data_IF_018172707949
#
_entry.id   IF_018172707949
#
_cell.length_a   1.000
_cell.length_b   1.000
_cell.length_c   1.000
_cell.angle_alpha   90.00
_cell.angle_beta   90.00
_cell.angle_gamma   90.00
#
_symmetry.space_group_name_H-M   'P 1'
#
loop_
_entity.id
_entity.type
_entity.pdbx_description
1 polymer ?
#
# COMPACT_ATOMS: atom_id res chain seq x y z
N UNK A 1 -16.65 4.44 52.60
CA UNK A 1 -15.10 4.59 52.36
C UNK A 1 -14.61 3.20 51.84
N UNK A 2 -15.52 3.21 50.04
CA UNK A 2 -14.98 3.30 49.16
C UNK A 2 -13.63 2.26 48.73
N UNK A 3 -14.08 1.34 47.80
CA UNK A 3 -12.76 1.30 46.52
C UNK A 3 -13.32 0.28 45.86
N UNK A 4 -14.30 0.97 44.97
CA UNK A 4 -14.83 0.24 43.68
C UNK A 4 -13.85 0.52 42.72
N UNK A 5 -12.33 -0.23 42.29
CA UNK A 5 -11.21 -0.35 41.65
C UNK A 5 -11.64 -0.63 40.41
N UNK A 6 -12.55 0.52 39.64
CA UNK A 6 -13.03 0.95 38.12
C UNK A 6 -11.60 0.52 37.31
N UNK A 7 -11.47 -0.63 36.90
CA UNK A 7 -10.23 -1.24 35.73
C UNK A 7 -11.49 -0.52 34.78
N UNK A 8 -11.59 0.79 34.08
CA UNK A 8 -11.22 1.60 33.21
C UNK A 8 -10.41 0.43 31.82
N UNK A 9 -11.04 -0.67 31.24
CA UNK A 9 -10.42 -0.81 30.05
C UNK A 9 -9.71 0.31 29.33
N UNK A 10 -8.02 0.02 29.37
CA UNK A 10 -7.12 0.42 28.42
C UNK A 10 -7.99 0.74 27.23
N UNK A 11 -8.52 2.09 26.60
CA UNK A 11 -8.31 2.26 24.87
C UNK A 11 -7.33 1.36 24.44
N UNK A 12 -7.62 0.42 23.92
CA UNK A 12 -6.77 -0.15 22.83
C UNK A 12 -6.39 0.77 21.73
N UNK A 13 -5.02 1.29 21.84
CA UNK A 13 -4.94 2.34 21.24
C UNK A 13 -5.12 2.02 19.87
N UNK A 14 -6.17 2.51 19.15
CA UNK A 14 -6.53 2.07 17.78
C UNK A 14 -5.76 1.89 16.77
N UNK A 15 -4.88 0.37 16.32
CA UNK A 15 -3.94 0.34 15.10
C UNK A 15 -3.80 0.97 14.36
N UNK A 16 -2.42 1.36 14.08
CA UNK A 16 -2.60 2.04 12.51
C UNK A 16 -3.21 1.35 11.39
N UNK A 17 -4.16 2.00 10.99
CA UNK A 17 -4.37 1.55 9.64
C UNK A 17 -3.92 1.72 8.57
N UNK A 18 -3.41 1.12 7.47
CA UNK A 18 -2.90 1.42 6.35
C UNK A 18 -3.19 1.14 5.12
N UNK A 19 -3.72 2.28 4.44
CA UNK A 19 -4.41 2.38 3.13
C UNK A 19 -3.51 1.53 1.90
N UNK A 20 -4.46 1.32 1.23
CA UNK A 20 -3.58 0.31 -0.23
C UNK A 20 -5.04 1.27 -1.58
N UNK A 21 -4.15 2.00 -2.54
CA UNK A 21 -4.99 2.45 -3.64
C UNK A 21 -4.38 1.59 -5.06
N UNK A 22 -5.42 0.89 -5.40
CA UNK A 22 -5.12 -0.01 -6.76
C UNK A 22 -5.93 0.85 -7.39
N UNK A 23 -4.93 1.16 -9.07
CA UNK A 23 -6.03 1.72 -9.75
C UNK A 23 -5.72 1.25 -11.16
N UNK A 24 -6.27 0.88 -12.11
CA UNK A 24 -6.55 0.27 -13.63
C UNK A 24 -7.25 -0.78 -13.58
N UNK A 25 -7.37 -1.11 -14.59
CA UNK A 25 -8.63 -2.01 -15.24
C UNK A 25 -8.39 -3.15 -14.92
N UNK A 26 -7.00 -3.49 -15.12
CA UNK A 26 -6.68 -4.81 -14.82
C UNK A 26 -5.71 -5.06 -12.75
N UNK A 27 -6.40 -4.28 -12.10
CA UNK A 27 -6.15 -4.11 -10.71
C UNK A 27 -7.06 -5.16 -9.95
N UNK A 28 -8.01 -5.39 -10.54
CA UNK A 28 -8.88 -6.61 -9.62
C UNK A 28 -8.12 -7.89 -9.90
N UNK A 29 -7.35 -8.62 -10.76
CA UNK A 29 -6.61 -9.88 -10.41
C UNK A 29 -5.55 -9.37 -9.73
N UNK A 30 -4.63 -8.46 -9.75
CA UNK A 30 -3.26 -8.57 -9.16
C UNK A 30 -4.06 -7.71 -7.68
N UNK A 31 -5.24 -7.76 -7.06
CA UNK A 31 -6.04 -7.42 -5.57
C UNK A 31 -6.09 -8.62 -5.02
N UNK A 32 -6.54 -9.97 -5.97
CA UNK A 32 -6.92 -11.09 -5.43
C UNK A 32 -5.70 -11.98 -4.80
N UNK A 33 -4.70 -12.05 -5.46
CA UNK A 33 -3.48 -12.52 -5.07
C UNK A 33 -3.09 -11.37 -3.88
N UNK A 34 -2.83 -10.61 -3.64
CA UNK A 34 -2.40 -9.33 -2.73
C UNK A 34 -3.38 -9.82 -1.54
N UNK A 35 -4.60 -10.24 -1.69
CA UNK A 35 -6.03 -10.33 -0.21
C UNK A 35 -5.36 -11.75 0.01
N UNK A 36 -4.74 -12.47 -0.91
CA UNK A 36 -4.30 -13.77 -0.17
C UNK A 36 -3.23 -13.77 -0.17
N UNK A 37 -2.43 -13.19 -0.07
CA UNK A 37 -0.70 -12.85 0.59
C UNK A 37 -1.31 -12.41 1.84
N UNK A 38 -2.30 -11.18 1.96
CA UNK A 38 -2.44 -10.85 3.71
C UNK A 38 -3.09 -11.85 4.56
N UNK A 39 -3.90 -13.00 3.50
CA UNK A 39 -4.53 -13.71 4.47
C UNK A 39 -3.45 -15.21 5.24
N UNK A 40 -2.12 -15.22 4.32
CA UNK A 40 -1.14 -16.33 4.58
C UNK A 40 -0.79 -16.13 5.78
N UNK A 41 0.01 -17.17 6.17
CA UNK A 41 1.05 -17.14 7.61
C UNK A 41 2.23 -16.20 6.91
N UNK A 42 2.22 -15.65 5.91
CA UNK A 42 3.53 -14.44 5.04
C UNK A 42 2.77 -13.47 5.02
N UNK A 43 2.00 -13.71 5.59
CA UNK A 43 1.20 -11.77 5.58
C UNK A 43 2.41 -10.85 5.84
N UNK A 44 2.62 -9.79 5.63
CA UNK A 44 3.28 -8.85 6.08
C UNK A 44 2.81 -8.67 7.80
N UNK A 45 1.78 -8.72 8.34
CA UNK A 45 1.27 -9.16 9.86
C UNK A 45 1.96 -10.42 10.08
N UNK A 46 2.66 -10.95 9.87
CA UNK A 46 3.10 -12.43 10.57
C UNK A 46 4.43 -12.04 11.11
N UNK A 47 4.95 -10.97 10.93
CA UNK A 47 6.07 -10.20 11.24
C UNK A 47 6.14 -9.98 12.65
N UNK A 48 4.96 -9.69 13.63
CA UNK A 48 4.37 -8.94 14.79
C UNK A 48 4.96 -10.00 15.59
N UNK A 49 6.11 -10.27 16.74
CA UNK A 49 6.52 -10.90 17.48
C UNK A 49 5.24 -11.56 18.80
N UNK A 50 3.91 -11.19 18.48
CA UNK A 50 3.01 -11.80 19.73
C UNK A 50 2.20 -10.79 18.82
N UNK A 51 0.41 -11.60 19.12
CA UNK A 51 -1.03 -11.56 18.24
C UNK A 51 -1.32 -10.38 18.67
N UNK A 52 -1.07 -9.56 19.82
CA UNK A 52 -1.30 -8.30 20.44
C UNK A 52 -0.29 -6.95 20.03
N UNK A 53 0.81 -7.27 19.22
CA UNK A 53 1.64 -6.93 18.52
C UNK A 53 1.26 -6.23 17.09
N UNK A 54 0.14 -6.75 16.42
CA UNK A 54 -0.31 -6.37 15.18
C UNK A 54 -1.75 -6.52 15.18
N UNK A 55 -2.31 -5.06 15.25
CA UNK A 55 -3.91 -4.80 15.07
C UNK A 55 -3.55 -3.94 13.28
N UNK A 56 -2.63 -4.06 12.52
CA UNK A 56 -2.63 -3.22 11.44
C UNK A 56 -3.85 -3.79 10.90
N UNK A 57 -5.03 -2.58 10.62
CA UNK A 57 -6.14 -3.36 9.84
C UNK A 57 -5.17 -2.56 8.48
N UNK A 58 -5.88 -3.04 7.33
CA UNK A 58 -5.79 -3.03 5.63
C UNK A 58 -7.00 -2.14 5.33
N UNK A 59 -6.80 -1.07 4.46
CA UNK A 59 -8.40 -0.32 3.97
C UNK A 59 -7.71 -0.19 2.64
N UNK A 60 -8.29 -1.03 1.82
CA UNK A 60 -8.25 -1.31 0.43
C UNK A 60 -8.95 -0.51 -0.37
N UNK A 61 -8.95 0.55 -1.25
CA UNK A 61 -9.58 1.27 -1.94
C UNK A 61 -9.43 0.76 -3.74
N UNK A 62 -10.23 0.93 -4.43
CA UNK A 62 -10.23 0.38 -5.65
C UNK A 62 -10.89 1.91 -6.54
N UNK A 63 -10.13 1.69 -8.13
CA UNK A 63 -10.33 2.70 -8.76
C UNK A 63 -9.78 2.25 -10.37
N UNK A 64 -10.99 1.67 -11.02
CA UNK A 64 -10.90 1.42 -12.23
C UNK A 64 -10.58 2.27 -13.58
N UNK A 65 -10.62 3.33 -13.40
CA UNK A 65 -10.90 4.70 -14.19
C UNK A 65 -9.17 5.27 -13.77
N UNK A 66 -9.71 6.46 -14.82
CA UNK A 66 -8.24 7.05 -15.19
C UNK A 66 -7.75 8.44 -13.89
N UNK A 67 -8.84 8.62 -13.09
CA UNK A 67 -9.14 9.68 -12.34
C UNK A 67 -8.53 9.25 -11.19
N UNK A 68 -7.78 9.31 -10.41
CA UNK A 68 -7.10 8.78 -9.25
C UNK A 68 -7.30 10.44 -8.14
N UNK A 69 -8.89 9.86 -7.34
CA UNK A 69 -8.84 10.85 -6.34
C UNK A 69 -7.86 10.49 -4.97
N UNK A 70 -6.82 10.93 -4.45
CA UNK A 70 -5.87 10.59 -3.47
C UNK A 70 -6.31 11.62 -2.52
N UNK A 71 -6.49 11.21 -1.12
CA UNK A 71 -6.70 12.21 -0.29
C UNK A 71 -5.21 12.75 -0.54
N UNK A 72 -5.06 14.03 0.46
CA UNK A 72 -3.64 14.73 1.07
C UNK A 72 -3.42 13.99 2.06
N UNK A 73 -1.66 13.66 2.24
CA UNK A 73 -1.89 12.97 3.28
C UNK A 73 -0.76 14.23 3.74
N UNK A 74 -1.01 14.25 5.28
CA UNK A 74 -0.53 15.58 5.70
C UNK A 74 1.32 15.11 5.56
N UNK A 75 2.03 16.22 5.01
CA UNK A 75 3.70 16.38 4.55
C UNK A 75 4.13 16.47 5.89
N UNK A 76 3.63 16.76 7.08
CA UNK A 76 3.94 16.65 8.38
C UNK A 76 3.94 15.29 9.15
N UNK A 77 4.48 14.43 9.28
CA UNK A 77 4.32 13.21 9.92
C UNK A 77 5.06 12.42 10.29
N UNK A 78 6.39 13.01 9.80
CA UNK A 78 7.42 11.87 10.06
C UNK A 78 8.36 12.14 11.15
N UNK A 79 8.20 12.98 12.51
CA UNK A 79 8.67 13.53 13.13
C UNK A 79 7.83 12.93 14.72
N UNK A 80 6.89 12.75 14.69
CA UNK A 80 5.81 12.23 15.83
C UNK A 80 4.87 10.85 15.38
N UNK A 81 5.30 9.86 15.44
CA UNK A 81 4.09 8.74 15.71
C UNK A 81 4.06 7.90 14.22
N UNK A 82 5.59 7.31 13.58
CA UNK A 82 5.14 5.89 13.08
C UNK A 82 4.09 5.57 12.02
N UNK A 83 3.44 6.65 11.31
CA UNK A 83 2.63 5.88 10.35
C UNK A 83 2.98 6.07 9.02
N UNK A 84 3.01 4.10 8.88
CA UNK A 84 3.62 3.79 7.18
C UNK A 84 2.44 4.62 6.03
N UNK A 85 3.65 5.10 5.00
CA UNK A 85 2.79 5.74 4.36
C UNK A 85 1.39 4.83 3.24
N UNK A 86 0.71 5.76 2.74
CA UNK A 86 0.05 4.85 2.25
C UNK A 86 0.35 4.03 0.88
N UNK A 87 -0.04 3.41 0.47
CA UNK A 87 0.44 2.82 -0.86
C UNK A 87 -0.42 2.86 -2.12
N UNK A 88 0.30 3.13 -3.00
CA UNK A 88 -0.55 3.41 -4.43
C UNK A 88 -0.16 2.53 -5.09
N UNK A 89 -0.86 1.22 -5.99
CA UNK A 89 -0.58 -0.31 -6.69
C UNK A 89 -1.48 0.33 -8.22
N UNK A 90 -0.25 0.53 -9.23
CA UNK A 90 -0.81 0.80 -10.02
C UNK A 90 -1.11 -0.33 -11.20
N UNK A 91 -2.14 -0.60 -11.60
CA UNK A 91 -2.10 -2.19 -12.99
C UNK A 91 -1.77 -1.44 -13.79
N UNK A 92 -0.58 -2.40 -14.68
CA UNK A 92 -0.26 -1.98 -15.93
C UNK A 92 -0.92 -2.30 -17.24
N UNK A 93 -1.16 -1.17 -17.86
CA UNK A 93 -2.07 -1.36 -19.17
C UNK A 93 -1.67 -2.44 -20.07
N UNK A 94 -2.48 -3.00 -20.92
CA UNK A 94 -2.22 -3.97 -22.00
C UNK A 94 -1.55 -3.22 -23.11
N UNK A 95 -2.07 -2.14 -23.65
CA UNK A 95 -1.26 -1.52 -24.58
C UNK A 95 -0.17 -0.72 -24.38
N UNK A 96 0.34 -0.98 -22.86
CA UNK A 96 1.64 -0.25 -22.97
C UNK A 96 1.84 0.72 -21.26
N UNK A 97 2.82 1.55 -21.04
CA UNK A 97 3.07 2.34 -20.13
C UNK A 97 2.82 3.87 -20.36
N UNK A 98 3.04 4.02 -21.00
CA UNK A 98 3.31 5.86 -21.31
C UNK A 98 2.22 6.38 -20.75
N UNK A 99 1.17 6.52 -20.65
CA UNK A 99 -0.06 7.01 -19.82
C UNK A 99 0.27 6.51 -18.51
N UNK A 100 0.46 5.68 -18.01
CA UNK A 100 0.90 5.26 -16.74
C UNK A 100 1.77 5.72 -16.34
N UNK A 101 2.92 6.16 -17.23
CA UNK A 101 3.73 6.98 -16.49
C UNK A 101 4.12 8.48 -15.70
N UNK A 102 2.94 8.74 -16.79
CA UNK A 102 2.67 10.43 -16.81
C UNK A 102 1.64 10.87 -15.43
N UNK A 103 0.60 9.61 -15.30
CA UNK A 103 -0.05 9.85 -14.01
C UNK A 103 0.59 9.35 -13.00
N UNK A 104 1.52 8.60 -12.73
CA UNK A 104 2.78 8.15 -11.33
C UNK A 104 3.14 9.98 -11.50
N UNK A 105 3.77 10.32 -12.50
CA UNK A 105 4.63 11.37 -12.35
C UNK A 105 3.43 13.16 -12.15
N UNK A 106 2.11 12.91 -12.40
CA UNK A 106 1.44 13.67 -12.03
C UNK A 106 0.40 13.64 -10.62
N UNK A 107 0.56 12.24 -10.24
CA UNK A 107 -0.30 12.42 -8.56
C UNK A 107 1.32 12.35 -7.66
N UNK A 108 2.15 11.88 -7.89
CA UNK A 108 3.67 12.02 -7.12
C UNK A 108 3.52 13.99 -7.08
N UNK A 109 3.81 14.55 -7.83
CA UNK A 109 3.53 15.85 -8.29
C UNK A 109 2.77 16.67 -7.07
N UNK A 110 1.54 16.38 -7.29
CA UNK A 110 0.41 16.90 -7.02
C UNK A 110 -0.26 16.35 -5.63
N UNK A 111 0.51 14.99 -5.09
CA UNK A 111 0.12 13.92 -3.82
C UNK A 111 1.04 13.75 -3.36
N UNK A 112 2.00 14.73 -2.98
CA UNK A 112 3.45 13.69 -2.24
C UNK A 112 3.02 13.19 -1.23
N UNK A 113 3.67 11.82 -0.81
CA UNK A 113 3.60 11.34 0.58
C UNK A 113 3.15 9.72 0.39
N UNK A 114 2.66 9.18 -0.65
CA UNK A 114 2.54 7.65 -1.17
C UNK A 114 3.95 7.22 -2.06
N UNK A 115 3.90 5.74 -1.80
CA UNK A 115 4.68 4.79 -1.94
C UNK A 115 4.16 4.61 -3.11
N UNK A 116 4.23 3.94 -4.69
CA UNK A 116 3.91 3.97 -5.39
C UNK A 116 4.76 2.61 -6.11
N UNK A 117 3.61 1.60 -6.42
CA UNK A 117 4.25 0.54 -7.01
C UNK A 117 3.20 0.55 -7.97
N UNK A 118 4.19 -0.64 -9.17
CA UNK A 118 3.06 -1.32 -9.83
C UNK A 118 3.40 -2.58 -10.26
N UNK A 119 1.84 -3.24 -10.94
CA UNK A 119 1.99 -4.74 -11.20
C UNK A 119 1.32 -5.05 -12.94
N UNK A 120 2.09 -6.31 -13.11
CA UNK A 120 1.58 -6.54 -14.53
C UNK A 120 2.73 -6.66 -15.38
N UNK A 121 2.36 -7.04 -16.94
CA UNK A 121 3.55 -7.46 -17.18
C UNK A 121 4.08 -5.77 -17.59
N UNK A 122 5.81 -6.04 -18.12
CA UNK A 122 6.16 -4.81 -18.51
C UNK A 122 7.88 -5.25 -19.21
N UNK A 123 8.04 -4.94 -20.15
CA UNK A 123 9.49 -5.07 -20.07
C UNK A 123 10.63 -4.59 -19.32
N UNK A 124 12.12 -5.27 -19.75
CA UNK A 124 13.33 -4.28 -18.93
C UNK A 124 13.48 -3.18 -18.72
N UNK A 125 12.99 -2.53 -20.45
CA UNK A 125 13.58 -1.13 -20.65
C UNK A 125 12.35 -0.09 -19.63
N UNK A 126 10.55 -0.41 -20.11
CA UNK A 126 9.68 0.15 -19.28
C UNK A 126 9.76 0.05 -17.95
N UNK A 127 10.47 -1.13 -17.61
CA UNK A 127 10.87 -1.40 -15.63
C UNK A 127 11.74 0.36 -15.33
N UNK A 128 13.02 0.46 -15.77
CA UNK A 128 13.86 1.53 -15.88
C UNK A 128 13.17 2.66 -15.84
N UNK A 129 11.94 2.94 -17.15
CA UNK A 129 11.06 4.21 -16.70
C UNK A 129 9.99 4.15 -15.94
N UNK A 130 9.66 3.15 -15.17
CA UNK A 130 8.65 2.76 -14.09
C UNK A 130 9.49 3.39 -12.42
N UNK A 131 11.03 3.32 -12.93
CA UNK A 131 11.66 3.63 -11.64
C UNK A 131 11.99 4.79 -11.61
N UNK A 132 12.54 5.64 -12.78
CA UNK A 132 12.67 7.03 -12.83
C UNK A 132 11.36 7.75 -12.86
N UNK A 133 10.70 7.21 -12.52
CA UNK A 133 9.26 7.97 -12.23
C UNK A 133 8.91 7.99 -10.95
N UNK A 134 9.36 6.91 -9.79
CA UNK A 134 9.42 6.79 -8.67
C UNK A 134 8.84 5.66 -7.91
N UNK A 135 8.63 4.86 -9.08
CA UNK A 135 8.07 3.48 -8.17
C UNK A 135 9.20 2.69 -7.78
N UNK A 136 8.38 2.78 -6.19
CA UNK A 136 9.43 1.35 -5.62
C UNK A 136 9.56 0.56 -5.99
N UNK A 137 8.61 -0.19 -6.28
CA UNK A 137 9.02 -1.67 -6.93
C UNK A 137 7.92 -2.04 -7.86
N UNK A 138 8.29 -2.97 -8.70
CA UNK A 138 7.44 -3.38 -9.94
C UNK A 138 7.14 -5.10 -9.64
N UNK A 139 5.88 -5.74 -9.71
CA UNK A 139 5.37 -6.95 -9.95
C UNK A 139 5.01 -7.48 -11.19
N UNK A 140 5.88 -8.29 -11.57
CA UNK A 140 5.76 -8.92 -12.87
C UNK A 140 4.30 -10.59 -12.62
N UNK A 141 3.89 -10.95 -11.46
CA UNK A 141 3.56 -11.57 -11.30
C UNK A 141 3.33 -11.87 -9.32
N UNK A 142 2.23 -12.81 -9.03
CA UNK A 142 1.63 -12.94 -7.77
C UNK A 142 2.69 -12.91 -6.93
N UNK A 143 3.67 -14.20 -7.29
CA UNK A 143 4.73 -14.62 -6.55
C UNK A 143 5.59 -13.45 -5.76
N UNK A 144 5.60 -12.46 -6.75
CA UNK A 144 6.28 -11.09 -6.15
C UNK A 144 6.15 -10.51 -5.30
N UNK A 145 5.07 -10.40 -4.77
CA UNK A 145 4.42 -10.00 -3.45
C UNK A 145 5.76 -10.39 -2.28
N UNK A 146 5.86 -11.32 -2.01
CA UNK A 146 6.45 -11.85 -1.23
C UNK A 146 8.12 -11.48 -1.38
N UNK A 147 8.55 -10.85 -2.49
CA UNK A 147 9.65 -9.91 -2.34
C UNK A 147 10.16 -8.80 -2.01
N UNK A 148 8.73 -8.38 -2.03
CA UNK A 148 8.22 -6.57 -1.40
C UNK A 148 7.84 -6.94 -0.57
N UNK A 149 7.26 -7.93 0.51
CA UNK A 149 6.80 -7.86 2.01
C UNK A 149 7.10 -6.64 3.02
N UNK A 150 8.55 -6.54 2.73
CA UNK A 150 8.98 -5.04 3.83
C UNK A 150 8.62 -4.28 3.30
N UNK A 151 8.49 -3.65 2.29
CA UNK A 151 7.56 -2.32 1.45
C UNK A 151 6.06 -1.95 2.20
N UNK A 152 5.75 -3.74 2.52
CA UNK A 152 4.10 -3.73 2.72
C UNK A 152 3.62 -3.92 4.24
N UNK A 153 5.20 -4.00 5.15
CA UNK A 153 5.10 -4.11 6.81
C UNK A 153 5.81 -3.26 7.54
N UNK A 154 6.65 -2.09 6.72
CA UNK A 154 7.18 -0.88 7.14
C UNK A 154 6.26 -0.24 7.79
#
# INVERSE_FOLDING_TARGET
MSRFDSLAPALAAAAPEREVWWVGEEAMAWRESFIELLRSARSPKAHASTPEDCPQSWRIHLHRRDTLSLPRQPIHGRENGGRSPALVIWAVPSEGIAELVDRIGEARRCRPGYEHLTAGLVSPVERTVLFEVGVRAHLQGPRHWRLHARLLGG
#
